data_IF_688532132978
#
_entry.id   IF_688532132978
#
_cell.length_a   1.000
_cell.length_b   1.000
_cell.length_c   1.000
_cell.angle_alpha   90.00
_cell.angle_beta   90.00
_cell.angle_gamma   90.00
#
_symmetry.space_group_name_H-M   'P 1'
#
loop_
_entity.id
_entity.type
_entity.pdbx_description
1 polymer ?
#
# COMPACT_ATOMS: atom_id res chain seq x y z
N UNK A 1 15.24 -16.89 -7.35
CA UNK A 1 15.16 -15.30 -6.55
C UNK A 1 14.63 -15.74 -5.76
N UNK A 2 14.88 -16.14 -4.75
CA UNK A 2 14.55 -16.09 -2.85
C UNK A 2 12.83 -14.89 -2.59
N UNK A 3 12.23 -14.54 -3.18
CA UNK A 3 11.43 -13.37 -3.09
C UNK A 3 10.23 -14.33 -2.21
N UNK A 4 9.93 -13.47 -1.23
CA UNK A 4 9.10 -14.26 -0.18
C UNK A 4 7.52 -13.48 -0.11
N UNK A 5 7.69 -12.48 -1.00
CA UNK A 5 6.53 -11.50 -0.70
C UNK A 5 5.79 -11.16 -1.93
N UNK A 6 4.92 -11.19 -2.45
CA UNK A 6 4.70 -10.43 -3.36
C UNK A 6 3.59 -9.52 -3.24
N UNK A 7 3.64 -8.23 -3.99
CA UNK A 7 2.37 -7.55 -3.64
C UNK A 7 1.38 -7.42 -5.18
N UNK A 8 0.53 -7.48 -4.84
CA UNK A 8 -0.75 -6.79 -5.86
C UNK A 8 -1.82 -6.00 -5.10
N UNK A 9 -2.50 -5.30 -6.48
CA UNK A 9 -3.97 -4.78 -6.09
C UNK A 9 -4.98 -5.62 -5.68
N UNK A 10 -6.24 -5.49 -5.77
CA UNK A 10 -7.42 -5.91 -5.65
C UNK A 10 -8.48 -5.86 -7.28
N UNK A 11 -7.60 -5.51 -7.88
CA UNK A 11 -8.09 -5.23 -9.22
C UNK A 11 -9.14 -4.30 -10.06
N UNK A 12 -9.37 -3.99 -10.75
CA UNK A 12 -9.90 -2.99 -11.39
C UNK A 12 -12.01 -3.16 -10.79
N UNK A 13 -12.34 -2.25 -10.28
CA UNK A 13 -14.18 -2.44 -10.01
C UNK A 13 -14.74 -1.49 -11.13
N UNK A 14 -16.10 -1.59 -11.26
CA UNK A 14 -16.64 -0.86 -12.36
C UNK A 14 -16.71 0.63 -11.95
N UNK A 15 -16.12 1.16 -13.38
CA UNK A 15 -16.03 2.71 -13.10
C UNK A 15 -17.01 3.12 -14.28
N UNK A 16 -17.73 3.85 -13.91
CA UNK A 16 -18.83 4.55 -14.70
C UNK A 16 -18.48 5.45 -16.26
N UNK A 17 -16.95 6.01 -16.18
CA UNK A 17 -16.26 6.85 -17.33
C UNK A 17 -15.22 6.01 -17.67
N UNK A 18 -15.09 4.46 -17.44
CA UNK A 18 -14.26 3.72 -18.39
C UNK A 18 -15.11 2.73 -19.41
N UNK A 19 -16.53 3.16 -19.82
CA UNK A 19 -16.56 2.13 -20.54
C UNK A 19 -16.76 1.92 -22.09
N UNK A 20 -15.72 2.77 -22.26
CA UNK A 20 -14.83 2.84 -23.53
C UNK A 20 -14.23 1.07 -24.05
N UNK A 21 -14.92 0.24 -24.66
CA UNK A 21 -14.24 -1.09 -24.47
C UNK A 21 -14.56 -2.21 -23.53
N UNK A 22 -15.18 -1.62 -22.77
CA UNK A 22 -15.57 -3.00 -21.61
C UNK A 22 -17.03 -3.40 -21.83
N UNK A 23 -17.13 -4.51 -21.27
CA UNK A 23 -18.64 -5.32 -21.83
C UNK A 23 -19.46 -4.83 -20.40
N UNK A 24 -20.27 -4.23 -20.90
CA UNK A 24 -21.39 -3.36 -19.56
C UNK A 24 -21.62 -4.82 -18.99
N UNK A 25 -21.63 -4.20 -17.42
CA UNK A 25 -21.76 -5.39 -16.62
C UNK A 25 -20.99 -6.10 -16.30
N UNK A 26 -19.74 -6.34 -16.43
CA UNK A 26 -18.75 -7.36 -16.34
C UNK A 26 -17.83 -7.29 -14.85
N UNK A 27 -18.21 -6.05 -14.57
CA UNK A 27 -17.20 -5.92 -13.62
C UNK A 27 -18.18 -4.91 -11.84
N UNK A 28 -19.18 -5.45 -11.81
CA UNK A 28 -19.81 -5.15 -10.80
C UNK A 28 -19.39 -5.49 -9.21
N UNK A 29 -19.51 -4.58 -7.66
CA UNK A 29 -19.23 -5.57 -6.50
C UNK A 29 -18.87 -6.25 -6.58
N UNK A 30 -20.30 -7.28 -6.89
CA UNK A 30 -20.93 -8.61 -6.60
C UNK A 30 -19.87 -9.27 -7.48
N UNK A 31 -19.68 -9.42 -8.93
CA UNK A 31 -18.70 -9.98 -9.67
C UNK A 31 -17.14 -9.96 -9.28
N UNK A 32 -17.09 -9.07 -9.15
CA UNK A 32 -15.66 -8.65 -8.73
C UNK A 32 -14.68 -9.64 -7.36
N UNK A 33 -15.82 -9.48 -6.51
CA UNK A 33 -16.13 -9.97 -4.80
C UNK A 33 -16.10 -11.88 -5.46
N UNK A 34 -16.76 -11.93 -6.36
CA UNK A 34 -16.88 -13.45 -6.59
C UNK A 34 -15.66 -14.03 -7.09
N UNK A 35 -15.20 -12.92 -7.87
CA UNK A 35 -13.97 -13.75 -8.86
C UNK A 35 -13.07 -13.56 -7.58
N UNK A 36 -12.85 -12.48 -7.12
CA UNK A 36 -11.35 -12.43 -6.09
C UNK A 36 -11.93 -13.83 -4.83
N UNK A 37 -12.55 -14.23 -4.65
CA UNK A 37 -13.02 -15.26 -3.76
C UNK A 37 -12.44 -16.58 -4.40
N UNK A 38 -12.66 -16.82 -5.79
CA UNK A 38 -12.42 -18.07 -6.47
C UNK A 38 -10.52 -18.12 -7.04
N UNK A 39 -10.56 -16.63 -7.12
CA UNK A 39 -8.56 -16.97 -7.06
C UNK A 39 -8.23 -16.78 -6.02
N UNK A 40 -8.43 -17.06 -5.20
CA UNK A 40 -7.46 -17.10 -3.73
C UNK A 40 -8.16 -18.20 -3.21
N UNK A 41 -9.33 -19.16 -3.77
CA UNK A 41 -9.00 -21.14 -3.79
C UNK A 41 -8.23 -21.34 -4.41
N UNK A 42 -7.93 -20.94 -5.65
CA UNK A 42 -6.77 -21.88 -6.67
C UNK A 42 -5.39 -21.31 -6.11
N UNK A 43 -5.13 -20.20 -5.70
CA UNK A 43 -3.97 -19.72 -5.63
C UNK A 43 -3.25 -19.59 -4.15
N UNK A 44 -3.76 -19.69 -3.21
CA UNK A 44 -3.79 -19.73 -1.96
C UNK A 44 -3.14 -21.09 -1.85
N UNK A 45 -3.05 -21.96 -2.25
CA UNK A 45 -2.84 -23.46 -2.22
C UNK A 45 -1.04 -23.30 -2.56
N UNK A 46 -0.80 -22.75 -4.04
CA UNK A 46 0.11 -22.15 -4.80
C UNK A 46 1.39 -21.42 -3.87
N UNK A 47 0.56 -20.72 -3.18
CA UNK A 47 1.57 -19.31 -2.00
C UNK A 47 2.18 -20.58 -0.97
N UNK A 48 1.34 -20.84 -0.61
CA UNK A 48 1.30 -21.71 0.59
C UNK A 48 2.89 -22.87 -0.51
N UNK A 49 2.57 -23.90 -0.91
CA UNK A 49 3.53 -24.60 -1.42
C UNK A 49 4.64 -23.51 -1.80
N UNK A 50 5.18 -22.70 -2.64
CA UNK A 50 6.30 -21.98 -2.77
C UNK A 50 6.67 -21.06 -1.60
N UNK A 51 6.00 -21.00 -0.63
CA UNK A 51 6.31 -20.32 0.10
C UNK A 51 6.38 -18.77 0.35
N UNK A 52 5.38 -18.17 -0.47
CA UNK A 52 5.10 -17.02 -1.11
C UNK A 52 4.16 -16.32 -0.12
N UNK A 53 4.43 -15.25 0.15
CA UNK A 53 3.05 -14.34 0.64
C UNK A 53 2.91 -13.10 0.12
N UNK A 54 1.71 -13.36 -0.48
CA UNK A 54 0.63 -12.38 -1.17
C UNK A 54 0.02 -11.32 -0.37
N UNK A 55 0.68 -9.85 -0.69
CA UNK A 55 0.14 -8.64 0.74
C UNK A 55 -0.30 -7.70 -0.40
N UNK A 56 -1.72 -7.75 -0.51
CA UNK A 56 -2.33 -7.24 -1.41
C UNK A 56 -3.64 -6.12 -0.63
N UNK A 57 -3.12 -4.58 -1.60
CA UNK A 57 -3.03 -3.06 -1.70
C UNK A 57 -4.27 -2.92 -2.35
N UNK A 58 -5.39 -1.89 -1.35
CA UNK A 58 -6.35 -1.17 -1.72
C UNK A 58 -5.85 -0.32 -2.54
N UNK A 59 -6.00 0.04 -3.95
CA UNK A 59 -5.90 0.89 -5.08
C UNK A 59 -7.18 1.97 -5.35
N UNK A 60 -7.02 3.21 -5.87
CA UNK A 60 -8.15 3.96 -6.34
C UNK A 60 -8.55 3.39 -7.32
N UNK A 61 -9.96 3.25 -7.58
CA UNK A 61 -10.60 2.54 -8.75
C UNK A 61 -10.41 1.28 -8.74
N UNK A 62 -9.98 0.82 -7.92
CA UNK A 62 -10.05 -1.27 -7.69
C UNK A 62 -11.50 -1.13 -7.17
N UNK A 63 -12.34 -2.48 -6.76
CA UNK A 63 -13.19 -2.92 -6.61
C UNK A 63 -13.23 -2.75 -4.70
N UNK A 64 -12.05 -2.50 -4.17
CA UNK A 64 -11.84 -2.23 -3.13
C UNK A 64 -11.16 -1.65 -3.20
N UNK A 65 -10.94 0.13 -2.63
CA UNK A 65 -10.14 1.44 -2.76
C UNK A 65 -10.09 1.66 -0.97
N UNK A 66 -10.92 1.23 0.25
CA UNK A 66 -10.28 1.61 1.12
C UNK A 66 -9.57 0.23 1.83
N UNK A 67 -9.00 1.08 3.00
CA UNK A 67 -8.42 -0.17 3.70
C UNK A 67 -8.88 -0.67 5.11
N UNK A 68 -9.75 -0.19 5.67
CA UNK A 68 -10.97 -1.04 6.19
C UNK A 68 -11.73 -2.19 5.27
N UNK A 69 -12.52 -2.06 4.75
CA UNK A 69 -13.38 -2.88 3.86
C UNK A 69 -12.14 -4.09 3.09
N UNK A 70 -10.47 -3.42 2.92
CA UNK A 70 -9.80 -4.64 2.49
C UNK A 70 -9.20 -5.73 3.70
N UNK A 71 -9.04 -4.47 4.74
CA UNK A 71 -8.95 -5.59 5.93
C UNK A 71 -9.30 -6.43 6.82
N UNK A 72 -11.06 -6.42 6.43
CA UNK A 72 -12.17 -7.18 6.45
C UNK A 72 -12.04 -8.24 5.20
N UNK A 73 -11.85 -8.00 3.81
CA UNK A 73 -11.66 -9.15 3.14
C UNK A 73 -10.57 -9.93 3.46
N UNK A 74 -9.67 -9.53 3.76
CA UNK A 74 -8.31 -10.59 3.99
C UNK A 74 -8.81 -11.31 5.39
N UNK A 75 -9.24 -10.59 6.64
CA UNK A 75 -9.17 -11.06 7.52
C UNK A 75 -10.64 -12.45 7.58
N UNK A 76 -11.77 -12.60 6.57
CA UNK A 76 -12.61 -13.68 6.40
C UNK A 76 -11.35 -14.80 5.32
N UNK A 77 -10.80 -14.21 4.68
CA UNK A 77 -9.95 -15.72 3.64
C UNK A 77 -8.76 -15.90 4.69
N UNK A 78 -8.49 -15.68 5.82
CA UNK A 78 -7.74 -16.01 6.87
C UNK A 78 -6.92 -16.25 6.52
N UNK A 79 -6.02 -16.67 5.59
CA UNK A 79 -4.74 -17.29 5.27
C UNK A 79 -3.81 -17.38 5.34
N UNK A 80 -2.40 -17.78 6.27
CA UNK A 80 -1.26 -17.11 6.36
C UNK A 80 -0.82 -16.59 5.29
N UNK A 81 -0.32 -17.29 3.91
CA UNK A 81 0.19 -16.79 2.84
C UNK A 81 -1.06 -15.38 2.48
N UNK A 82 -1.89 -15.02 2.84
CA UNK A 82 -2.48 -13.94 2.21
C UNK A 82 -3.08 -12.83 3.14
N UNK A 83 -2.41 -11.65 2.84
CA UNK A 83 -2.16 -10.69 3.97
C UNK A 83 -2.67 -9.24 3.36
N UNK A 84 -2.20 -8.24 3.97
CA UNK A 84 -2.77 -6.90 3.88
C UNK A 84 -1.41 -6.05 3.54
N UNK A 85 -1.22 -5.37 2.54
CA UNK A 85 -0.18 -4.21 2.42
C UNK A 85 -1.00 -2.61 2.35
N UNK A 86 -0.50 -1.77 2.55
CA UNK A 86 -0.72 -0.69 3.18
C UNK A 86 0.22 0.37 2.46
N UNK A 87 -0.11 1.41 2.25
CA UNK A 87 0.15 2.66 0.93
C UNK A 87 -0.50 3.99 1.44
N UNK A 88 -0.25 5.17 2.08
CA UNK A 88 -0.80 6.00 2.52
C UNK A 88 -1.43 7.11 0.84
N UNK A 89 -0.81 7.19 -0.02
CA UNK A 89 -1.07 7.97 -1.11
C UNK A 89 -2.80 7.34 -1.94
N UNK A 90 -2.85 5.81 -1.89
CA UNK A 90 -4.01 5.39 -1.95
C UNK A 90 -4.99 5.47 -0.91
N UNK A 91 -5.20 5.61 0.07
CA UNK A 91 -6.33 5.86 1.12
C UNK A 91 -6.55 6.95 1.94
N UNK A 92 -5.21 8.32 1.89
CA UNK A 92 -5.03 9.32 2.77
C UNK A 92 -6.30 10.29 1.80
N UNK A 93 -6.69 9.89 0.50
CA UNK A 93 -7.11 11.50 0.00
C UNK A 93 -8.96 11.12 0.28
N UNK A 94 -9.04 9.39 1.40
CA UNK A 94 -10.29 9.86 1.67
C UNK A 94 -10.61 10.87 2.66
N UNK A 95 -9.29 10.70 2.85
CA UNK A 95 -9.88 12.14 4.66
C UNK A 95 -10.17 10.91 5.34
N UNK A 96 -9.90 9.85 5.80
CA UNK A 96 -10.14 9.05 6.98
C UNK A 96 -9.08 9.04 7.99
N UNK A 97 -9.26 8.90 9.35
CA UNK A 97 -8.03 8.78 10.12
C UNK A 97 -6.86 7.54 9.76
N UNK A 98 -5.63 7.90 9.51
CA UNK A 98 -4.79 7.15 9.51
C UNK A 98 -4.43 6.14 10.24
N UNK A 99 -4.61 6.94 11.52
CA UNK A 99 -3.69 5.64 13.06
C UNK A 99 -5.01 4.86 13.03
N UNK A 100 -6.41 5.19 12.94
CA UNK A 100 -7.73 4.34 12.85
C UNK A 100 -7.73 3.34 12.15
N UNK A 101 -7.16 3.62 10.94
CA UNK A 101 -6.99 2.70 9.94
C UNK A 101 -5.57 1.79 9.99
N UNK A 102 -4.82 2.22 10.33
CA UNK A 102 -3.81 1.15 10.60
C UNK A 102 -3.69 0.00 11.69
N UNK A 103 -4.80 0.92 12.85
CA UNK A 103 -4.93 -0.10 14.14
C UNK A 103 -5.99 -1.23 13.62
N UNK A 104 -6.85 -1.00 12.67
CA UNK A 104 -7.98 -1.60 12.39
C UNK A 104 -7.09 -2.80 11.23
N UNK A 105 -6.04 -2.16 11.00
CA UNK A 105 -5.70 -3.17 9.22
C UNK A 105 -4.46 -4.25 10.15
N UNK A 106 -4.42 -3.87 11.30
CA UNK A 106 -2.80 -4.31 11.97
C UNK A 106 -3.08 -5.90 12.26
N UNK A 107 -3.90 -7.12 12.26
CA UNK A 107 -3.79 -7.98 12.70
C UNK A 107 -3.58 -9.22 11.22
N UNK A 108 -3.90 -8.42 10.49
CA UNK A 108 -3.69 -8.87 8.58
C UNK A 108 -2.54 -7.79 8.25
N UNK A 109 -1.95 -6.60 8.64
CA UNK A 109 -0.77 -6.13 7.56
C UNK A 109 0.61 -6.86 8.03
N UNK A 110 0.84 -6.91 6.84
CA UNK A 110 2.21 -7.78 6.70
C UNK A 110 3.12 -6.93 5.61
N UNK A 111 2.74 -5.80 5.35
CA UNK A 111 3.58 -4.72 4.36
C UNK A 111 2.83 -3.38 4.17
N UNK A 112 4.10 -2.40 4.94
CA UNK A 112 4.08 -0.87 4.19
C UNK A 112 4.86 -0.38 3.42
N UNK A 113 4.51 0.31 2.58
CA UNK A 113 4.97 0.98 1.28
C UNK A 113 4.88 2.40 2.02
N UNK A 114 6.37 3.18 2.25
CA UNK A 114 6.08 4.30 2.72
C UNK A 114 6.51 5.22 1.36
N UNK A 115 5.56 5.86 1.18
CA UNK A 115 5.80 7.39 0.47
C UNK A 115 4.58 8.33 0.95
N UNK A 116 4.98 10.08 0.60
CA UNK A 116 4.43 10.68 0.57
C UNK A 116 3.51 11.27 -0.29
N UNK A 117 2.26 12.40 0.24
CA UNK A 117 1.18 12.41 -0.55
C UNK A 117 0.49 13.91 -0.52
N UNK A 118 0.00 14.37 -0.96
CA UNK A 118 -0.62 15.65 -0.70
C UNK A 118 -2.39 14.84 -0.31
N UNK A 119 -3.17 16.07 0.73
CA UNK A 119 -4.45 15.90 1.15
C UNK A 119 -5.28 16.31 -0.06
N UNK A 120 -5.81 15.51 -0.77
CA UNK A 120 -6.60 15.56 -2.12
C UNK A 120 -8.11 16.69 -1.69
N UNK A 121 -8.18 17.17 -0.30
CA UNK A 121 -9.47 18.10 -0.43
C UNK A 121 -8.62 19.34 -0.31
N UNK A 122 -7.43 19.53 -0.14
CA UNK A 122 -6.75 20.58 -0.08
C UNK A 122 -6.30 20.68 -1.67
N UNK A 123 -6.64 20.06 -2.99
CA UNK A 123 -6.31 20.19 -3.94
C UNK A 123 -7.26 19.93 -4.75
N UNK A 124 -8.16 21.23 -5.06
CA UNK A 124 -9.14 21.02 -5.86
C UNK A 124 -10.29 20.20 -5.89
N UNK A 125 -10.23 19.23 -5.49
CA UNK A 125 -11.07 17.80 -5.81
C UNK A 125 -10.64 16.92 -6.91
N UNK A 126 -9.59 17.20 -7.35
CA UNK A 126 -9.04 16.09 -7.89
C UNK A 126 -8.80 14.74 -7.42
N UNK A 127 -8.99 13.83 -7.95
CA UNK A 127 -8.91 12.19 -7.39
C UNK A 127 -7.25 12.22 -7.20
N UNK A 128 -6.70 12.77 -7.90
CA UNK A 128 -5.39 12.65 -8.63
C UNK A 128 -4.32 13.41 -8.86
N UNK A 129 -3.27 14.26 -7.78
CA UNK A 129 -3.14 15.23 -8.12
C UNK A 129 -1.79 15.18 -9.21
N UNK A 130 -1.62 16.20 -9.66
CA UNK A 130 -0.61 16.38 -10.93
C UNK A 130 1.09 16.11 -10.19
N UNK A 131 1.67 15.36 -10.82
CA UNK A 131 2.88 14.95 -10.65
C UNK A 131 3.88 16.23 -10.31
N UNK A 132 4.85 16.50 -9.92
CA UNK A 132 5.75 17.45 -9.55
C UNK A 132 5.81 18.68 -10.86
N UNK A 133 5.72 20.12 -10.03
CA UNK A 133 5.73 21.12 -11.49
C UNK A 133 6.63 20.51 -13.16
N UNK A 134 5.38 20.80 -14.27
CA UNK A 134 6.12 20.27 -15.18
C UNK A 134 5.88 18.72 -15.97
N UNK A 135 5.53 17.72 -14.91
CA UNK A 135 4.78 16.46 -15.60
C UNK A 135 2.92 16.90 -15.84
N UNK A 136 3.00 16.20 -17.10
CA UNK A 136 1.67 16.07 -17.52
C UNK A 136 0.60 14.89 -17.49
N UNK A 137 1.45 14.04 -16.40
CA UNK A 137 0.87 12.80 -16.10
C UNK A 137 -0.07 12.64 -14.74
N UNK A 138 -1.21 12.28 -14.79
CA UNK A 138 -2.40 12.42 -13.34
C UNK A 138 -2.14 11.19 -12.60
N UNK A 139 -1.36 10.97 -11.72
CA UNK A 139 -1.35 10.18 -10.96
C UNK A 139 -1.26 10.70 -9.29
N UNK A 140 -2.01 9.63 -8.38
CA UNK A 140 -1.74 10.09 -6.97
C UNK A 140 -0.17 9.61 -6.82
N UNK A 141 0.18 10.95 -5.91
CA UNK A 141 1.44 11.73 -5.83
C UNK A 141 2.19 10.56 -4.94
N UNK A 142 3.45 9.94 -5.19
CA UNK A 142 4.55 9.05 -4.27
C UNK A 142 5.51 9.84 -4.17
N UNK A 143 5.53 10.81 -2.77
CA UNK A 143 6.86 11.49 -2.94
C UNK A 143 7.70 11.30 -1.76
N UNK A 144 8.95 11.55 -2.11
CA UNK A 144 9.75 11.79 -0.63
C UNK A 144 8.93 11.86 0.70
N UNK A 145 9.57 11.12 1.62
CA UNK A 145 8.92 12.06 3.27
C UNK A 145 9.28 13.31 3.44
N UNK A 146 7.99 14.09 3.99
CA UNK A 146 8.12 15.22 3.62
C UNK A 146 8.29 16.56 2.54
N UNK A 147 7.91 15.55 1.40
CA UNK A 147 7.17 16.37 0.56
C UNK A 147 5.93 16.28 0.31
N UNK A 148 5.09 15.93 1.29
CA UNK A 148 3.49 15.78 1.40
C UNK A 148 2.93 16.36 2.71
N UNK A 149 1.93 16.11 3.01
CA UNK A 149 1.03 16.47 4.19
C UNK A 149 1.03 15.60 5.14
N UNK A 150 1.73 14.24 5.30
CA UNK A 150 1.35 12.70 5.90
C UNK A 150 1.80 13.41 7.66
N UNK A 151 1.40 12.90 8.37
CA UNK A 151 1.90 13.15 9.70
C UNK A 151 2.62 12.28 10.25
N UNK A 152 4.24 12.18 9.71
CA UNK A 152 5.00 10.82 9.89
C UNK A 152 5.13 10.32 11.07
N UNK A 153 4.94 11.14 12.44
CA UNK A 153 4.96 10.70 13.38
C UNK A 153 3.93 9.99 14.18
N UNK A 154 2.76 10.41 13.42
CA UNK A 154 1.71 9.47 13.93
C UNK A 154 1.66 8.54 13.12
N UNK A 155 2.23 8.29 11.75
CA UNK A 155 2.37 7.25 11.28
C UNK A 155 3.12 6.26 11.86
N UNK A 156 4.14 6.20 12.24
CA UNK A 156 5.74 5.40 12.54
C UNK A 156 5.01 5.24 14.01
N UNK A 157 4.76 5.96 15.00
CA UNK A 157 4.10 6.08 16.26
C UNK A 157 3.10 4.79 16.37
N UNK A 158 1.78 5.08 15.61
CA UNK A 158 1.14 3.75 15.42
C UNK A 158 1.59 2.68 15.26
N UNK A 159 2.51 2.65 13.77
CA UNK A 159 3.07 1.09 13.20
C UNK A 159 3.94 0.45 14.36
N UNK A 160 4.10 1.73 15.51
CA UNK A 160 5.56 1.13 16.69
C UNK A 160 3.95 0.30 17.75
N UNK A 161 3.18 0.73 18.06
CA UNK A 161 1.99 0.97 18.92
C UNK A 161 1.53 -0.41 18.35
N UNK A 162 1.08 -0.74 17.67
CA UNK A 162 0.79 -1.80 16.88
C UNK A 162 1.71 -3.04 16.71
N UNK A 163 2.55 -2.67 17.48
CA UNK A 163 3.95 -3.99 17.23
C UNK A 163 3.82 -4.47 15.66
N UNK A 164 4.05 -4.03 14.55
CA UNK A 164 4.03 -4.10 13.19
C UNK A 164 5.73 -4.36 13.06
N UNK A 165 5.63 -5.40 12.49
CA UNK A 165 7.37 -6.17 12.78
C UNK A 165 7.09 -6.51 11.22
N UNK A 166 6.39 -6.55 10.43
CA UNK A 166 6.29 -6.61 8.62
C UNK A 166 7.35 -5.97 8.35
N UNK A 167 6.97 -5.83 6.65
CA UNK A 167 8.40 -5.47 5.69
C UNK A 167 7.86 -3.66 5.53
N UNK A 168 8.90 -2.95 5.59
CA UNK A 168 8.80 -1.56 4.69
C UNK A 168 9.88 -1.31 3.97
N UNK A 169 9.11 -0.73 3.18
CA UNK A 169 9.82 -0.08 1.95
C UNK A 169 9.47 0.93 0.82
N UNK A 170 10.35 2.03 0.89
CA UNK A 170 10.17 2.69 0.06
C UNK A 170 9.05 2.40 -1.48
N UNK A 171 8.39 3.36 -1.46
CA UNK A 171 7.30 3.29 -2.82
C UNK A 171 7.03 5.15 -3.74
N UNK A 172 8.36 5.21 -3.39
CA UNK A 172 8.40 6.86 -4.29
C UNK A 172 8.98 6.71 -6.14
N UNK A 173 7.76 7.68 -6.78
CA UNK A 173 8.10 7.50 -8.16
C UNK A 173 7.76 8.96 -8.87
N UNK A 174 7.75 9.95 -7.84
CA UNK A 174 7.09 11.20 -8.30
C UNK A 174 8.90 11.85 -9.05
N UNK A 175 9.56 10.87 -8.61
CA UNK A 175 10.75 12.07 -8.71
C UNK A 175 12.09 11.15 -9.99
N UNK A 176 11.77 10.71 -10.64
CA UNK A 176 12.36 9.61 -11.78
C UNK A 176 13.95 10.21 -12.27
N UNK A 177 14.04 11.53 -11.99
CA UNK A 177 15.25 12.29 -12.66
C UNK A 177 16.40 12.00 -11.26
N UNK A 178 15.85 12.27 -9.93
CA UNK A 178 16.54 11.98 -8.84
C UNK A 178 16.46 10.60 -7.77
N UNK A 179 15.70 9.47 -8.79
CA UNK A 179 15.19 8.22 -8.21
C UNK A 179 16.44 7.80 -7.27
N UNK A 180 18.07 7.73 -6.96
CA UNK A 180 19.07 7.55 -6.52
C UNK A 180 19.21 8.17 -5.21
N UNK A 181 19.25 9.76 -5.46
CA UNK A 181 19.30 10.20 -4.37
C UNK A 181 18.07 10.22 -3.17
N UNK A 182 16.75 10.15 -3.97
CA UNK A 182 15.56 9.41 -3.32
C UNK A 182 15.16 8.34 -2.41
N UNK A 183 15.91 7.72 -3.16
CA UNK A 183 16.03 6.32 -2.29
C UNK A 183 17.19 6.30 -1.35
N UNK A 184 18.21 7.03 -1.40
CA UNK A 184 18.87 6.81 -0.54
C UNK A 184 18.51 7.52 0.51
N UNK A 185 17.90 8.92 0.47
CA UNK A 185 17.13 9.70 1.71
C UNK A 185 16.01 9.29 1.79
N UNK A 186 15.05 8.26 0.93
CA UNK A 186 13.82 7.77 1.83
C UNK A 186 14.72 6.39 2.80
N UNK A 187 15.17 6.07 2.84
CA UNK A 187 16.29 4.97 3.52
C UNK A 187 16.54 5.71 4.80
N UNK A 188 16.94 6.47 4.90
CA UNK A 188 17.51 7.35 5.94
C UNK A 188 16.64 7.99 6.82
N UNK A 189 15.32 8.38 6.32
CA UNK A 189 14.27 8.38 6.78
C UNK A 189 13.62 7.95 7.51
N UNK A 190 13.51 6.63 6.63
CA UNK A 190 12.88 5.64 7.10
C UNK A 190 13.50 4.72 8.30
N UNK A 191 14.82 5.06 8.35
CA UNK A 191 15.50 3.93 9.61
C UNK A 191 16.04 4.69 10.40
N UNK A 192 15.66 6.74 10.63
CA UNK A 192 15.52 7.51 11.53
C UNK A 192 13.91 7.60 12.83
N UNK A 193 12.89 7.19 11.72
CA UNK A 193 11.62 6.84 12.01
C UNK A 193 11.79 5.20 13.39
N UNK A 194 12.02 4.83 12.19
CA UNK A 194 12.63 3.12 13.26
C UNK A 194 12.97 3.49 14.65
N UNK A 195 14.23 4.18 14.42
CA UNK A 195 15.22 4.34 15.81
C UNK A 195 14.36 5.10 16.53
N UNK A 196 13.90 5.99 16.07
CA UNK A 196 12.94 6.83 17.58
C UNK A 196 11.59 5.98 18.02
N UNK A 197 10.96 5.18 17.04
CA UNK A 197 10.09 4.40 17.64
C UNK A 197 9.84 2.97 18.13
N UNK A 198 11.12 2.70 17.45
CA UNK A 198 11.26 1.15 17.71
C UNK A 198 12.47 0.82 18.38
N UNK A 199 13.82 2.06 18.24
CA UNK A 199 14.47 1.60 19.17
C UNK A 199 15.86 1.30 18.20
N UNK A 200 17.33 1.41 18.49
CA UNK A 200 18.19 0.84 17.64
C UNK A 200 18.25 -0.45 17.56
N UNK A 201 17.71 -1.32 18.42
CA UNK A 201 18.02 -2.85 18.11
C UNK A 201 17.32 -3.35 17.32
N UNK A 202 16.04 -2.97 16.67
CA UNK A 202 15.51 -3.37 15.46
C UNK A 202 15.99 -3.48 13.92
N UNK A 203 16.98 -2.38 13.92
CA UNK A 203 17.54 -1.53 12.82
C UNK A 203 18.57 -2.91 12.31
N UNK A 204 18.61 -3.72 12.42
CA UNK A 204 19.55 -4.91 11.78
C UNK A 204 18.17 -5.28 10.10
N UNK A 205 18.37 -4.87 9.58
CA UNK A 205 18.21 -5.32 7.54
C UNK A 205 18.97 -6.40 7.50
N UNK A 206 18.93 -7.85 8.14
CA UNK A 206 19.69 -8.95 7.52
C UNK A 206 20.11 -8.49 5.94
N UNK A 207 21.01 -8.38 5.84
CA UNK A 207 22.09 -8.10 4.44
C UNK A 207 21.79 -9.41 3.72
N UNK A 208 21.16 -9.98 2.33
CA UNK A 208 20.75 -11.07 1.91
C UNK A 208 21.89 -11.60 1.47
N UNK A 209 22.10 -12.98 1.96
CA UNK A 209 23.38 -13.78 1.58
C UNK A 209 23.81 -13.99 0.12
N UNK A 210 23.98 -13.53 -0.22
CA UNK A 210 24.66 -13.39 -1.62
C UNK A 210 25.42 -15.03 -1.47
N UNK A 211 24.24 -15.94 -2.05
CA UNK A 211 25.01 -17.46 -2.84
C UNK A 211 25.80 -17.67 -3.81
#
# INVERSE_FOLDING_TARGET
>A
MGCETMISEFGRGASPERSVGERPGANTKETCEAAWFRSMEELTPIFEREGITLSVEPHPEDWIEQLSPAADIIKVINHKNVRLSYIAPHTFYYGDDMAAMLREAAPVLHHVRVADTFNPKGSSGLRYVVNPPGSTVRVHQHLDIGEGELDWDVFFGTLAEVKFDGILSSCVFGWEERRDASSHFMRAEIQRYLDTYYGKAQSHVEKPKRK
#
